data_IF_822151593110
#
_entry.id   IF_822151593110
#
_cell.length_a   1.000
_cell.length_b   1.000
_cell.length_c   1.000
_cell.angle_alpha   90.00
_cell.angle_beta   90.00
_cell.angle_gamma   90.00
#
_symmetry.space_group_name_H-M   'P 1'
#
loop_
_entity.id
_entity.type
_entity.pdbx_description
1 polymer ?
#
# COMPACT_ATOMS: atom_id res chain seq x y z
N UNK A 1 43.25 9.78 -12.19
CA UNK A 1 43.42 10.66 -13.68
C UNK A 1 42.33 10.99 -14.06
N UNK A 2 42.27 12.14 -14.74
CA UNK A 2 41.25 12.92 -15.36
C UNK A 2 41.35 12.72 -16.79
N UNK A 3 40.23 12.96 -17.02
CA UNK A 3 39.70 12.66 -18.60
C UNK A 3 38.73 14.05 -18.30
N UNK A 4 38.76 15.05 -18.74
CA UNK A 4 37.76 15.98 -19.27
C UNK A 4 37.86 15.62 -21.32
N UNK A 5 37.05 15.89 -21.63
CA UNK A 5 36.53 15.93 -23.11
C UNK A 5 35.56 17.07 -23.25
N UNK A 6 35.38 17.97 -23.69
CA UNK A 6 34.46 18.98 -24.16
C UNK A 6 34.32 18.79 -25.88
N UNK A 7 33.48 18.44 -26.13
CA UNK A 7 32.43 19.23 -27.55
C UNK A 7 31.17 19.20 -27.48
N UNK A 8 30.58 20.21 -28.06
CA UNK A 8 29.14 20.81 -28.40
C UNK A 8 28.74 20.33 -29.93
N UNK A 9 27.47 21.06 -29.77
CA UNK A 9 25.74 20.14 -30.13
C UNK A 9 26.17 19.63 -31.82
N UNK A 10 25.50 18.38 -31.91
CA UNK A 10 25.39 18.03 -33.09
C UNK A 10 23.78 16.89 -32.73
N UNK A 11 22.69 17.87 -33.09
CA UNK A 11 21.74 17.68 -33.15
C UNK A 11 21.92 16.17 -33.88
N UNK A 12 20.93 14.97 -33.12
CA UNK A 12 20.44 13.58 -33.21
C UNK A 12 19.14 13.35 -32.57
N UNK A 13 18.71 12.93 -33.97
CA UNK A 13 17.33 12.74 -33.52
C UNK A 13 17.00 11.42 -32.38
N UNK A 14 16.68 11.63 -31.29
CA UNK A 14 15.80 10.63 -30.43
C UNK A 14 14.53 10.03 -31.44
N UNK A 15 14.88 9.03 -31.99
CA UNK A 15 13.98 7.81 -32.40
C UNK A 15 13.07 7.35 -31.44
N UNK A 16 12.04 7.75 -30.99
CA UNK A 16 10.80 7.38 -30.53
C UNK A 16 10.33 5.91 -30.67
N UNK A 17 10.95 4.85 -30.09
CA UNK A 17 9.88 3.72 -30.41
C UNK A 17 8.39 3.76 -30.17
N UNK A 18 7.52 3.49 -31.19
CA UNK A 18 6.27 3.91 -30.59
C UNK A 18 5.36 2.73 -29.68
N UNK A 19 4.80 3.19 -28.47
CA UNK A 19 3.84 2.70 -27.70
C UNK A 19 2.92 2.30 -28.21
N UNK A 20 3.07 0.71 -28.85
CA UNK A 20 1.71 0.03 -29.31
C UNK A 20 0.80 -0.35 -28.09
N UNK A 21 -0.25 0.56 -28.36
CA UNK A 21 -1.69 0.51 -28.00
C UNK A 21 -2.42 -1.41 -27.85
N UNK A 22 -1.85 -1.80 -26.18
CA UNK A 22 -2.13 -3.53 -26.18
C UNK A 22 -4.30 -3.36 -26.01
N UNK A 23 -4.19 -3.13 -27.17
CA UNK A 23 -6.04 -3.48 -27.86
C UNK A 23 -5.97 -5.25 -27.74
N UNK A 24 -6.16 -5.81 -26.77
CA UNK A 24 -6.55 -7.15 -26.18
C UNK A 24 -8.17 -7.88 -27.17
N UNK A 25 -7.98 -7.45 -28.30
CA UNK A 25 -9.34 -8.14 -28.82
C UNK A 25 -9.29 -10.05 -28.59
N UNK A 26 -9.37 -10.35 -27.01
CA UNK A 26 -9.99 -11.52 -27.29
C UNK A 26 -11.56 -11.65 -27.15
N UNK A 27 -12.28 -12.15 -28.70
CA UNK A 27 -14.04 -12.40 -28.31
C UNK A 27 -14.33 -13.62 -27.74
N UNK A 28 -14.22 -13.38 -26.64
CA UNK A 28 -14.66 -14.54 -25.60
C UNK A 28 -15.95 -13.87 -24.68
N UNK A 29 -16.75 -14.13 -24.27
CA UNK A 29 -18.09 -13.56 -23.62
C UNK A 29 -17.69 -13.12 -21.84
N UNK A 30 -16.96 -11.96 -22.37
CA UNK A 30 -17.04 -10.87 -20.54
C UNK A 30 -17.00 -11.20 -19.27
N UNK A 31 -16.13 -11.72 -19.16
CA UNK A 31 -15.32 -11.93 -18.08
C UNK A 31 -14.11 -10.67 -17.69
N UNK A 32 -14.74 -10.03 -17.53
CA UNK A 32 -13.70 -8.02 -17.33
C UNK A 32 -13.14 -8.42 -15.89
N UNK A 33 -11.67 -9.10 -16.04
CA UNK A 33 -10.56 -9.43 -14.63
C UNK A 33 -10.45 -7.68 -14.11
N UNK A 34 -10.35 -6.93 -13.26
CA UNK A 34 -9.67 -5.90 -12.50
C UNK A 34 -8.37 -5.68 -12.54
N UNK A 35 -8.37 -4.52 -13.12
CA UNK A 35 -6.55 -4.03 -13.63
C UNK A 35 -5.93 -4.05 -11.96
N UNK A 36 -5.74 -5.34 -11.87
CA UNK A 36 -4.83 -5.67 -10.53
C UNK A 36 -3.00 -5.34 -10.75
N UNK A 37 -2.70 -6.06 -11.62
CA UNK A 37 -1.38 -6.29 -12.06
C UNK A 37 -0.45 -4.86 -12.63
N UNK A 38 0.39 -4.47 -12.85
CA UNK A 38 1.41 -3.09 -12.74
C UNK A 38 0.63 -2.08 -12.84
N UNK A 39 -0.35 -1.70 -11.94
CA UNK A 39 -0.96 -0.72 -11.87
C UNK A 39 -0.72 0.23 -10.31
N UNK A 40 -0.59 1.23 -10.38
CA UNK A 40 -0.21 2.21 -9.53
C UNK A 40 -1.67 2.14 -8.46
N UNK A 41 -2.12 1.94 -7.26
CA UNK A 41 -3.37 2.08 -6.69
C UNK A 41 -2.70 3.05 -5.33
N UNK A 42 -4.09 3.90 -4.89
CA UNK A 42 -3.98 4.47 -3.71
C UNK A 42 -4.73 3.87 -2.31
N UNK A 43 -3.88 3.37 -1.37
CA UNK A 43 -4.67 2.41 -0.31
C UNK A 43 -5.79 3.10 0.67
N UNK A 44 -6.74 2.50 0.79
CA UNK A 44 -7.73 2.26 1.70
C UNK A 44 -8.13 1.63 2.79
N UNK A 45 -8.57 2.02 4.14
CA UNK A 45 -9.28 1.07 4.89
C UNK A 45 -10.75 1.63 4.89
N UNK A 46 -10.92 0.19 4.85
CA UNK A 46 -12.67 0.20 5.01
C UNK A 46 -12.88 -0.39 6.10
N UNK A 47 -14.07 -0.42 6.66
CA UNK A 47 -15.00 -0.68 7.33
C UNK A 47 -15.81 -1.68 7.20
N UNK A 48 -16.31 -2.31 7.98
CA UNK A 48 -17.70 -3.91 7.21
C UNK A 48 -18.31 -2.95 6.55
N UNK A 49 -19.11 -3.54 5.44
CA UNK A 49 -19.98 -2.85 4.68
C UNK A 49 -21.48 -3.23 5.33
N UNK A 50 -21.78 -2.87 5.83
CA UNK A 50 -23.66 -2.88 6.16
C UNK A 50 -24.27 -3.35 4.96
N UNK A 51 -24.67 -4.46 4.47
CA UNK A 51 -25.16 -5.17 2.82
C UNK A 51 -26.71 -5.58 3.82
N UNK A 52 -27.08 -5.39 5.27
CA UNK A 52 -28.87 -5.66 5.48
C UNK A 52 -28.72 -7.40 5.81
N UNK A 53 -30.09 -8.00 5.46
CA UNK A 53 -30.79 -8.97 5.48
C UNK A 53 -30.27 -10.10 4.09
N UNK A 54 -29.98 -9.23 3.08
CA UNK A 54 -29.96 -9.14 1.45
C UNK A 54 -28.99 -9.61 1.50
N UNK A 55 -28.36 -10.57 0.29
CA UNK A 55 -26.78 -10.39 0.32
C UNK A 55 -26.42 -9.43 -1.25
N UNK A 56 -25.44 -9.26 -1.47
CA UNK A 56 -25.15 -8.65 -2.85
C UNK A 56 -25.28 -9.62 -3.79
N UNK A 57 -26.49 -9.87 -4.33
CA UNK A 57 -26.49 -10.69 -5.61
C UNK A 57 -26.09 -9.76 -6.72
N UNK A 58 -25.64 -10.33 -7.97
CA UNK A 58 -25.29 -9.59 -9.32
C UNK A 58 -26.72 -8.55 -9.29
N UNK A 59 -27.70 -8.81 -9.09
CA UNK A 59 -29.15 -7.98 -9.78
C UNK A 59 -29.39 -6.26 -8.79
N UNK A 60 -28.56 -7.17 -7.77
CA UNK A 60 -28.44 -5.69 -6.60
C UNK A 60 -27.32 -5.08 -6.48
N UNK A 61 -26.09 -5.29 -7.28
CA UNK A 61 -24.65 -4.98 -7.69
C UNK A 61 -25.20 -4.18 -9.27
N UNK A 62 -26.35 -3.92 -9.96
CA UNK A 62 -25.91 -3.54 -11.08
C UNK A 62 -27.31 -2.33 -11.16
N UNK A 63 -28.12 -2.40 -9.82
CA UNK A 63 -29.17 -1.44 -8.99
C UNK A 63 -28.18 -0.42 -8.29
N UNK A 64 -27.35 -0.72 -7.37
CA UNK A 64 -26.19 -0.35 -6.78
C UNK A 64 -25.40 0.68 -7.65
N UNK A 65 -25.38 -0.04 -9.25
CA UNK A 65 -23.58 0.53 -10.19
C UNK A 65 -24.86 1.35 -10.51
N UNK A 66 -26.19 1.62 -11.02
CA UNK A 66 -26.91 2.27 -11.49
C UNK A 66 -26.90 3.72 -10.66
N UNK A 67 -27.40 3.94 -9.00
CA UNK A 67 -27.15 4.25 -8.11
C UNK A 67 -25.72 5.34 -8.27
N UNK A 68 -24.66 4.70 -8.45
CA UNK A 68 -23.50 5.46 -8.44
C UNK A 68 -23.81 6.03 -9.69
N UNK A 69 -23.58 5.60 -10.70
CA UNK A 69 -23.64 6.08 -12.18
C UNK A 69 -24.69 7.52 -11.88
N UNK A 70 -26.01 7.30 -11.42
CA UNK A 70 -26.75 8.73 -11.24
C UNK A 70 -26.20 9.74 -10.23
N UNK A 71 -25.52 9.34 -9.26
CA UNK A 71 -24.65 10.23 -8.37
C UNK A 71 -23.62 10.85 -9.44
N UNK A 72 -22.64 9.95 -10.19
CA UNK A 72 -21.54 10.65 -10.79
C UNK A 72 -22.50 11.79 -12.07
N UNK A 73 -23.59 11.54 -12.31
CA UNK A 73 -23.96 12.39 -13.49
C UNK A 73 -24.83 13.62 -12.78
N UNK A 74 -25.10 13.23 -11.97
CA UNK A 74 -26.34 14.44 -10.83
C UNK A 74 -24.86 15.20 -10.44
N UNK A 75 -23.78 14.89 -10.03
CA UNK A 75 -22.53 15.73 -9.31
C UNK A 75 -21.65 16.37 -10.46
N UNK A 76 -22.14 15.92 -11.76
CA UNK A 76 -22.04 16.94 -13.58
C UNK A 76 -22.76 17.63 -13.43
N UNK A 77 -24.33 17.79 -13.50
CA UNK A 77 -25.07 18.32 -13.73
C UNK A 77 -25.47 19.64 -12.28
N UNK A 78 -25.19 19.02 -11.21
CA UNK A 78 -24.66 20.52 -9.84
C UNK A 78 -23.74 21.60 -9.98
N UNK A 79 -22.82 21.51 -10.92
CA UNK A 79 -22.00 22.20 -11.39
C UNK A 79 -20.50 21.75 -10.50
N UNK A 80 -20.64 20.72 -9.90
CA UNK A 80 -19.66 20.09 -9.33
C UNK A 80 -18.59 19.56 -10.92
N UNK A 81 -18.02 20.13 -11.82
CA UNK A 81 -17.65 19.74 -12.41
C UNK A 81 -16.43 18.82 -12.17
N UNK A 82 -16.17 17.51 -11.79
CA UNK A 82 -15.30 16.60 -11.91
C UNK A 82 -14.70 16.84 -12.94
N UNK A 83 -13.53 17.62 -12.53
CA UNK A 83 -12.72 18.21 -13.18
C UNK A 83 -11.70 17.08 -13.43
N UNK A 84 -11.88 15.57 -13.95
CA UNK A 84 -11.18 14.67 -13.63
C UNK A 84 -9.72 15.02 -14.51
N UNK A 85 -8.54 15.00 -13.71
CA UNK A 85 -7.86 14.87 -14.38
C UNK A 85 -6.98 13.11 -14.57
N UNK A 86 -7.31 12.72 -15.75
CA UNK A 86 -6.59 11.13 -15.79
C UNK A 86 -5.28 11.27 -15.48
N UNK A 87 -5.21 10.54 -14.95
CA UNK A 87 -3.51 10.53 -14.56
C UNK A 87 -2.73 10.18 -15.47
N UNK A 88 -2.63 9.71 -16.65
CA UNK A 88 -2.19 9.87 -17.86
C UNK A 88 -2.44 10.82 -19.21
N UNK A 89 -4.16 11.63 -19.08
CA UNK A 89 -4.62 12.29 -19.95
C UNK A 89 -4.40 13.93 -20.04
N UNK A 90 -4.27 14.22 -20.91
CA UNK A 90 -3.91 16.12 -20.86
C UNK A 90 -5.35 16.59 -20.28
N UNK A 91 -5.28 17.94 -19.60
CA UNK A 91 -6.51 18.64 -18.73
C UNK A 91 -7.89 18.42 -19.66
N UNK A 92 -9.04 18.06 -19.64
CA UNK A 92 -9.90 18.45 -19.98
C UNK A 92 -11.01 17.40 -21.40
N UNK A 93 -9.76 16.05 -21.36
CA UNK A 93 -10.01 15.06 -22.66
C UNK A 93 -11.00 14.02 -21.68
N UNK A 94 -11.45 13.69 -20.13
CA UNK A 94 -11.72 12.26 -19.97
C UNK A 94 -13.49 11.95 -20.83
N UNK A 95 -13.86 13.14 -21.43
CA UNK A 95 -14.91 12.83 -22.10
C UNK A 95 -16.26 11.87 -21.24
N UNK A 96 -17.64 11.65 -21.55
CA UNK A 96 -18.56 11.66 -21.39
C UNK A 96 -18.76 10.03 -20.50
N UNK A 97 -19.23 9.86 -19.29
CA UNK A 97 -19.96 8.63 -19.03
C UNK A 97 -20.14 7.65 -19.64
N UNK A 98 -19.50 6.28 -20.15
CA UNK A 98 -20.04 5.32 -20.72
C UNK A 98 -20.68 4.52 -19.48
N UNK A 99 -20.15 3.59 -19.09
CA UNK A 99 -20.48 3.07 -18.05
C UNK A 99 -19.96 2.93 -16.25
N UNK A 100 -20.92 2.12 -15.61
CA UNK A 100 -20.22 2.13 -14.24
C UNK A 100 -20.76 0.96 -14.12
N UNK A 101 -19.82 -0.31 -13.34
CA UNK A 101 -19.76 -1.38 -13.26
C UNK A 101 -19.57 -2.08 -12.07
N UNK A 102 -20.31 -2.68 -11.04
CA UNK A 102 -19.87 -3.49 -9.51
C UNK A 102 -19.85 -4.86 -10.20
N UNK A 103 -18.97 -5.35 -9.86
CA UNK A 103 -18.76 -6.67 -10.05
C UNK A 103 -17.71 -7.63 -8.93
N UNK A 104 -18.25 -8.67 -8.47
CA UNK A 104 -17.24 -9.95 -8.07
C UNK A 104 -16.16 -10.20 -8.50
N UNK A 105 -15.29 -10.94 -8.12
CA UNK A 105 -14.44 -11.35 -8.41
C UNK A 105 -13.69 -11.93 -7.61
N UNK A 106 -12.97 -13.15 -7.96
CA UNK A 106 -12.22 -14.44 -6.98
C UNK A 106 -10.58 -14.08 -7.65
N UNK A 107 -9.59 -14.27 -6.64
CA UNK A 107 -8.22 -14.60 -6.30
C UNK A 107 -8.27 -15.01 -7.66
N UNK A 108 -8.81 -16.55 -7.97
CA UNK A 108 -8.00 -17.49 -9.37
C UNK A 108 -8.54 -16.73 -10.86
N UNK A 109 -9.43 -15.72 -10.65
CA UNK A 109 -9.69 -15.15 -11.94
C UNK A 109 -8.67 -13.89 -12.38
N UNK A 110 -8.45 -13.28 -11.34
CA UNK A 110 -7.43 -12.59 -11.05
C UNK A 110 -5.86 -13.32 -11.98
N UNK A 111 -5.88 -14.69 -11.13
CA UNK A 111 -4.29 -15.03 -10.83
C UNK A 111 -4.34 -15.87 -12.66
N UNK A 112 -5.38 -16.60 -12.98
CA UNK A 112 -5.56 -16.97 -14.65
C UNK A 112 -6.00 -18.51 -14.36
N UNK A 113 -5.81 -19.20 -13.02
CA UNK A 113 -5.57 -20.53 -13.02
C UNK A 113 -6.91 -20.87 -12.32
N UNK A 114 -7.57 -21.92 -13.05
CA UNK A 114 -9.36 -22.62 -12.61
C UNK A 114 -8.81 -23.49 -11.69
N UNK A 115 -7.40 -24.13 -11.90
CA UNK A 115 -7.16 -25.57 -11.25
C UNK A 115 -7.05 -25.16 -9.79
N UNK A 116 -6.37 -23.92 -9.01
CA UNK A 116 -6.11 -23.66 -7.53
C UNK A 116 -6.55 -24.06 -6.77
N UNK A 117 -7.90 -24.64 -6.67
CA UNK A 117 -9.09 -24.88 -5.33
C UNK A 117 -8.34 -25.84 -4.47
N UNK A 118 -7.81 -26.61 -5.01
CA UNK A 118 -7.43 -28.04 -4.43
C UNK A 118 -5.97 -28.20 -3.95
N UNK A 119 -5.24 -26.80 -4.44
CA UNK A 119 -3.34 -27.12 -4.10
C UNK A 119 -2.98 -25.55 -3.22
N UNK A 120 -3.94 -24.43 -2.40
CA UNK A 120 -3.76 -23.98 -1.81
C UNK A 120 -3.61 -24.09 -0.48
N UNK A 121 -2.45 -24.92 -0.46
CA UNK A 121 -1.48 -25.43 0.91
C UNK A 121 -0.99 -23.82 1.13
N UNK A 122 -1.39 -22.63 1.46
CA UNK A 122 -0.62 -21.84 2.11
C UNK A 122 -0.40 -21.75 3.38
N UNK A 123 1.09 -21.88 3.97
CA UNK A 123 1.67 -22.25 5.11
C UNK A 123 0.76 -22.02 6.39
N UNK A 124 0.35 -23.20 7.11
CA UNK A 124 -0.19 -23.63 8.08
C UNK A 124 -1.03 -22.23 8.58
N UNK A 125 -2.14 -21.95 7.83
CA UNK A 125 -3.25 -20.82 8.90
C UNK A 125 -3.97 -20.19 8.01
N UNK A 126 -5.55 -20.40 7.65
CA UNK A 126 -6.45 -19.22 7.35
C UNK A 126 -7.21 -19.07 6.18
N UNK A 127 -7.37 -20.34 5.25
CA UNK A 127 -7.68 -19.86 4.09
C UNK A 127 -8.50 -20.83 3.24
N UNK A 128 -8.41 -22.28 3.70
CA UNK A 128 -9.60 -23.30 2.99
C UNK A 128 -10.55 -23.58 4.05
N UNK A 129 -10.97 -22.48 5.26
CA UNK A 129 -11.86 -22.30 6.15
C UNK A 129 -12.44 -21.43 5.87
N UNK A 130 -12.06 -20.41 4.97
CA UNK A 130 -12.71 -19.41 4.86
C UNK A 130 -14.02 -19.44 4.07
N UNK A 131 -15.31 -18.74 4.38
CA UNK A 131 -16.93 -19.20 3.64
C UNK A 131 -16.90 -18.58 2.33
N UNK A 132 -17.24 -18.77 1.03
CA UNK A 132 -17.07 -18.94 -0.54
C UNK A 132 -17.20 -16.99 -0.47
N UNK A 133 -18.04 -16.18 0.36
CA UNK A 133 -18.15 -15.01 0.73
C UNK A 133 -16.54 -13.93 0.71
N UNK A 134 -16.14 -15.02 1.71
CA UNK A 134 -14.79 -13.98 2.02
C UNK A 134 -13.28 -14.65 1.75
N UNK A 135 -13.94 -15.36 0.21
CA UNK A 135 -12.95 -15.31 -0.74
C UNK A 135 -12.98 -14.06 -2.29
N UNK A 136 -14.22 -13.31 -2.13
CA UNK A 136 -14.63 -13.07 -3.32
C UNK A 136 -13.93 -11.29 -3.02
N UNK A 137 -13.49 -10.67 -3.96
CA UNK A 137 -13.40 -8.93 -4.02
C UNK A 137 -14.69 -8.32 -4.61
N UNK A 138 -14.97 -7.38 -4.11
CA UNK A 138 -15.53 -6.49 -5.32
C UNK A 138 -15.08 -5.45 -6.18
N UNK A 139 -15.29 -4.95 -7.32
CA UNK A 139 -14.69 -4.34 -8.26
C UNK A 139 -15.45 -3.21 -8.81
N UNK A 140 -14.95 -1.73 -8.17
CA UNK A 140 -15.97 -0.88 -9.28
C UNK A 140 -15.22 -0.51 -10.29
N UNK A 141 -15.61 -0.95 -11.35
CA UNK A 141 -15.06 -0.37 -12.79
C UNK A 141 -15.77 1.31 -13.64
N UNK A 142 -15.15 2.29 -13.62
CA UNK A 142 -15.96 3.61 -13.99
C UNK A 142 -15.05 4.37 -15.59
N UNK A 143 -15.91 3.82 -16.63
CA UNK A 143 -15.85 3.83 -18.12
C UNK A 143 -16.05 5.17 -18.54
N UNK A 144 -15.20 5.75 -18.52
CA UNK A 144 -15.69 7.16 -19.34
C UNK A 144 -14.77 6.98 -21.24
N UNK A 145 -15.09 8.12 -21.75
CA UNK A 145 -15.08 7.65 -23.24
C UNK A 145 -13.16 7.62 -23.57
N UNK A 146 -12.69 8.40 -23.14
CA UNK A 146 -10.83 8.35 -22.79
C UNK A 146 -10.28 7.93 -21.37
N UNK A 147 -10.94 7.73 -20.53
CA UNK A 147 -10.44 6.77 -19.46
C UNK A 147 -11.06 6.00 -19.13
N UNK A 148 -10.68 5.20 -18.07
CA UNK A 148 -11.35 4.27 -17.06
C UNK A 148 -10.50 4.37 -15.60
N UNK A 149 -11.05 4.01 -14.58
CA UNK A 149 -11.03 4.00 -13.32
C UNK A 149 -11.40 2.92 -12.70
N UNK A 150 -11.03 2.70 -11.75
CA UNK A 150 -10.81 1.12 -11.13
C UNK A 150 -10.70 1.70 -9.27
N UNK A 151 -11.98 1.35 -8.28
CA UNK A 151 -12.03 0.58 -7.07
C UNK A 151 -11.98 -0.60 -6.78
N UNK A 152 -11.16 -1.09 -6.46
CA UNK A 152 -11.27 -2.81 -6.03
C UNK A 152 -11.03 -2.89 -4.26
N UNK A 153 -12.16 -3.44 -3.73
CA UNK A 153 -12.06 -4.02 -2.24
C UNK A 153 -11.61 -5.25 -2.04
N UNK A 154 -11.05 -5.49 -0.89
CA UNK A 154 -10.14 -7.35 -1.29
C UNK A 154 -11.00 -7.50 0.35
N UNK A 155 -10.71 -8.85 0.45
CA UNK A 155 -10.63 -9.80 1.64
C UNK A 155 -9.56 -9.39 2.71
N UNK A 156 -10.02 -9.95 3.72
CA UNK A 156 -8.59 -9.99 4.60
C UNK A 156 -8.40 -11.38 4.84
N UNK A 157 -7.21 -12.03 5.37
CA UNK A 157 -7.33 -13.29 5.70
C UNK A 157 -7.75 -13.15 7.33
N UNK A 158 -9.14 -13.76 7.37
CA UNK A 158 -9.32 -13.65 8.84
C UNK A 158 -9.23 -15.51 9.36
N UNK A 159 -8.28 -15.39 10.63
CA UNK A 159 -8.23 -16.56 11.34
C UNK A 159 -9.52 -16.60 12.12
N UNK A 160 -10.50 -15.80 12.08
CA UNK A 160 -11.53 -15.48 13.07
C UNK A 160 -12.38 -16.84 12.81
N UNK A 161 -12.06 -18.22 13.43
CA UNK A 161 -13.33 -19.31 13.16
C UNK A 161 -14.18 -18.75 14.45
N UNK A 162 -14.06 -17.68 14.96
CA UNK A 162 -15.17 -17.01 16.30
C UNK A 162 -16.60 -17.21 15.40
N UNK A 163 -17.52 -17.68 16.54
CA UNK A 163 -18.68 -18.09 16.45
C UNK A 163 -19.92 -16.88 15.78
N UNK A 164 -19.84 -17.08 14.49
CA UNK A 164 -20.92 -15.95 13.45
C UNK A 164 -21.95 -15.94 14.12
N UNK A 165 -22.47 -14.68 15.32
CA UNK A 165 -23.57 -14.45 15.73
C UNK A 165 -24.19 -14.21 14.42
N UNK A 166 -25.62 -14.06 14.35
CA UNK A 166 -26.44 -13.65 13.38
C UNK A 166 -26.34 -12.34 12.51
N UNK A 167 -25.82 -11.27 13.49
CA UNK A 167 -25.62 -10.16 13.16
C UNK A 167 -24.67 -10.17 12.09
N UNK A 168 -23.60 -10.95 12.13
CA UNK A 168 -22.39 -10.88 11.25
C UNK A 168 -22.88 -10.98 9.80
N UNK A 169 -23.70 -11.89 9.35
CA UNK A 169 -24.36 -12.00 8.37
C UNK A 169 -24.53 -10.68 7.56
N UNK A 170 -24.74 -9.83 8.68
CA UNK A 170 -25.82 -8.08 7.63
C UNK A 170 -24.32 -7.48 7.50
N UNK A 171 -22.78 -8.07 7.52
CA UNK A 171 -22.04 -7.35 7.32
C UNK A 171 -20.80 -7.51 6.21
N UNK A 172 -19.99 -7.35 5.62
CA UNK A 172 -19.33 -7.94 4.57
C UNK A 172 -17.68 -6.92 4.85
N UNK A 173 -16.97 -7.62 5.01
CA UNK A 173 -15.82 -7.95 5.72
C UNK A 173 -14.29 -7.25 3.78
N UNK A 174 -14.32 -6.14 3.82
CA UNK A 174 -13.44 -5.98 2.86
C UNK A 174 -12.61 -4.85 3.05
N UNK A 175 -11.66 -5.25 4.37
CA UNK A 175 -10.95 -4.11 4.74
C UNK A 175 -9.90 -3.01 4.18
N UNK A 176 -9.32 -3.50 2.99
CA UNK A 176 -8.72 -2.87 1.74
C UNK A 176 -9.31 -2.36 0.76
N UNK A 177 -9.30 -1.35 0.18
CA UNK A 177 -9.54 -0.30 -0.76
C UNK A 177 -8.84 -0.10 -1.82
N UNK A 178 -7.82 -0.16 -2.84
CA UNK A 178 -7.10 0.23 -3.68
C UNK A 178 -8.22 0.71 -4.95
N UNK A 179 -7.66 2.47 -4.85
CA UNK A 179 -8.57 3.31 -6.15
C UNK A 179 -7.40 3.46 -6.96
N UNK A 180 -7.45 3.33 -8.57
CA UNK A 180 -6.94 4.24 -9.71
C UNK A 180 -7.97 5.04 -10.49
N UNK A 181 -7.90 6.38 -9.39
CA UNK A 181 -8.68 7.09 -9.90
C UNK A 181 -8.31 8.90 -9.67
N UNK A 182 -8.33 9.80 -9.74
CA UNK A 182 -8.57 11.07 -9.79
C UNK A 182 -8.68 11.60 -8.12
N UNK A 183 -8.48 12.68 -7.98
CA UNK A 183 -8.51 12.42 -6.17
C UNK A 183 -10.33 13.60 -5.99
N UNK A 184 -10.89 13.96 -7.10
CA UNK A 184 -12.32 14.13 -7.09
C UNK A 184 -13.36 13.43 -7.43
N UNK A 185 -12.65 12.23 -8.05
CA UNK A 185 -13.66 11.15 -8.36
C UNK A 185 -12.93 9.86 -7.12
N UNK A 186 -12.14 10.18 -6.25
CA UNK A 186 -12.05 9.36 -4.86
C UNK A 186 -12.81 10.00 -3.97
N UNK A 187 -12.85 11.43 -3.69
CA UNK A 187 -13.86 11.68 -2.50
C UNK A 187 -15.31 11.45 -3.16
N UNK A 188 -15.68 11.41 -4.26
CA UNK A 188 -17.27 11.02 -4.47
C UNK A 188 -17.33 9.47 -4.06
N UNK A 189 -16.42 8.49 -4.44
CA UNK A 189 -17.01 7.58 -4.51
C UNK A 189 -16.56 6.53 -2.90
N UNK A 190 -15.45 7.82 -1.87
CA UNK A 190 -15.51 7.79 -0.78
C UNK A 190 -16.35 7.73 -0.04
N UNK A 191 -17.86 8.50 -0.49
CA UNK A 191 -18.35 9.43 -0.05
C UNK A 191 -20.11 8.32 -0.23
N UNK A 192 -20.07 7.81 -1.58
CA UNK A 192 -20.78 7.25 -2.25
C UNK A 192 -20.86 5.69 -1.14
N UNK A 193 -20.01 5.55 -1.43
CA UNK A 193 -19.54 3.78 -0.55
C UNK A 193 -20.00 3.75 1.25
N UNK A 194 -19.34 5.34 1.50
CA UNK A 194 -19.87 5.15 3.14
C UNK A 194 -21.37 5.34 3.18
N UNK A 195 -22.03 6.12 2.24
CA UNK A 195 -23.82 6.48 2.35
C UNK A 195 -24.46 5.11 2.14
N UNK A 196 -24.04 4.28 1.03
CA UNK A 196 -24.48 3.67 0.47
C UNK A 196 -24.54 2.17 1.22
N UNK A 197 -23.24 1.92 2.26
CA UNK A 197 -23.05 0.72 3.12
C UNK A 197 -22.72 0.92 4.40
N UNK A 198 -23.22 2.33 5.02
CA UNK A 198 -23.07 2.15 5.99
C UNK A 198 -21.29 2.50 6.83
N UNK A 199 -20.72 2.09 5.54
CA UNK A 199 -19.16 2.11 6.48
C UNK A 199 -18.52 3.42 6.28
N UNK A 200 -17.06 3.30 7.12
CA UNK A 200 -15.84 3.97 7.05
C UNK A 200 -15.03 3.96 6.03
N UNK A 201 -14.63 4.82 5.53
CA UNK A 201 -13.25 4.75 4.22
C UNK A 201 -12.62 6.06 4.66
N UNK A 202 -11.33 5.70 4.78
CA UNK A 202 -10.60 6.38 5.30
C UNK A 202 -9.20 5.83 4.67
N UNK A 203 -8.46 7.04 4.08
CA UNK A 203 -6.91 6.75 3.52
C UNK A 203 -6.21 6.42 4.43
N UNK A 204 -5.03 4.98 4.29
CA UNK A 204 -4.29 4.39 4.92
C UNK A 204 -2.91 4.93 4.44
N UNK A 205 -2.06 5.41 5.77
CA UNK A 205 -0.75 5.63 5.65
C UNK A 205 -0.10 5.07 6.64
N UNK A 206 0.66 3.96 5.66
CA UNK A 206 1.74 2.92 5.76
C UNK A 206 3.01 2.99 6.56
N UNK A 207 3.06 2.54 7.59
CA UNK A 207 4.17 3.06 8.41
C UNK A 207 5.35 2.35 8.61
N UNK A 208 6.35 2.29 9.15
CA UNK A 208 7.82 1.95 8.89
C UNK A 208 7.41 -0.08 9.44
N UNK A 209 6.73 -0.16 9.98
CA UNK A 209 6.21 -1.70 10.82
C UNK A 209 5.60 -2.15 9.79
N UNK A 210 4.49 -1.85 9.24
CA UNK A 210 3.77 -2.36 8.51
C UNK A 210 4.57 -2.63 7.17
N UNK A 211 5.04 -1.37 6.30
CA UNK A 211 6.33 -1.66 5.48
C UNK A 211 7.20 -2.90 5.46
N UNK A 212 7.74 -2.61 6.12
CA UNK A 212 8.75 -3.92 6.80
C UNK A 212 8.53 -5.33 7.26
N UNK A 213 7.34 -5.54 7.68
CA UNK A 213 6.55 -6.58 7.98
C UNK A 213 6.23 -6.92 6.73
N UNK A 214 5.48 -6.09 5.79
CA UNK A 214 4.59 -6.79 4.53
C UNK A 214 6.17 -7.72 3.53
N UNK A 215 7.32 -6.98 3.65
CA UNK A 215 8.40 -7.45 3.32
C UNK A 215 8.77 -8.66 4.07
N UNK A 216 9.42 -8.81 5.15
CA UNK A 216 9.40 -9.65 5.79
C UNK A 216 8.88 -11.04 5.69
N UNK A 217 7.44 -10.77 5.76
CA UNK A 217 6.51 -11.45 5.42
C UNK A 217 6.29 -12.38 3.97
N UNK A 218 6.67 -11.40 2.70
CA UNK A 218 6.71 -11.88 1.75
C UNK A 218 8.09 -12.77 1.64
N UNK A 219 9.04 -12.48 1.81
CA UNK A 219 10.45 -13.30 1.74
C UNK A 219 10.42 -14.57 2.77
N UNK A 220 9.55 -14.69 3.51
CA UNK A 220 9.03 -15.94 4.61
C UNK A 220 8.40 -16.77 4.05
N UNK A 221 7.27 -16.00 3.05
CA UNK A 221 6.55 -17.08 2.14
C UNK A 221 6.89 -17.74 1.06
N UNK A 222 7.49 -16.54 0.17
CA UNK A 222 7.99 -16.80 -1.25
C UNK A 222 9.82 -17.33 -1.22
N UNK A 223 10.24 -17.35 -0.22
CA UNK A 223 11.96 -17.47 -0.01
C UNK A 223 12.24 -15.92 -1.07
N UNK A 224 13.68 -15.83 -1.48
CA UNK A 224 14.41 -14.70 -2.00
C UNK A 224 14.39 -14.55 -3.36
N UNK A 225 13.90 -14.14 -4.48
CA UNK A 225 14.40 -14.80 -5.93
C UNK A 225 15.64 -14.34 -6.47
N UNK A 226 16.61 -15.62 -6.41
CA UNK A 226 17.73 -15.44 -7.08
C UNK A 226 17.85 -14.56 -8.43
N UNK A 227 16.68 -14.73 -9.08
CA UNK A 227 16.40 -14.01 -10.52
C UNK A 227 15.56 -13.20 -11.07
N UNK A 228 15.14 -12.35 -9.90
CA UNK A 228 14.28 -11.44 -9.45
C UNK A 228 15.32 -9.93 -9.87
N UNK A 229 14.28 -8.81 -9.90
CA UNK A 229 15.06 -7.32 -9.66
C UNK A 229 15.70 -7.24 -7.98
N UNK A 230 16.29 -6.27 -8.53
CA UNK A 230 16.87 -5.72 -6.90
C UNK A 230 15.82 -5.16 -6.22
N UNK A 231 16.22 -5.34 -4.85
CA UNK A 231 15.43 -4.77 -3.64
C UNK A 231 15.81 -3.16 -3.49
N UNK A 232 14.99 -2.45 -3.60
CA UNK A 232 15.33 -0.73 -3.31
C UNK A 232 14.37 -0.30 -1.46
N UNK A 233 15.24 0.22 -1.26
CA UNK A 233 14.23 0.52 0.45
C UNK A 233 14.57 1.92 0.40
N UNK A 234 13.96 2.89 0.19
CA UNK A 234 13.85 4.24 0.85
C UNK A 234 13.58 4.61 2.49
N UNK A 235 14.30 5.01 2.60
CA UNK A 235 14.66 5.79 3.94
C UNK A 235 14.35 7.19 3.84
N UNK A 236 13.44 7.88 5.29
CA UNK A 236 13.09 8.89 5.12
C UNK A 236 13.73 9.84 7.09
N UNK A 237 14.10 10.71 6.62
CA UNK A 237 14.58 11.11 7.95
C UNK A 237 13.77 12.56 8.67
N UNK A 238 13.00 12.11 9.83
CA UNK A 238 12.29 13.66 10.57
C UNK A 238 13.78 14.02 11.60
N UNK A 239 14.72 14.24 11.26
CA UNK A 239 15.84 15.15 12.42
C UNK A 239 15.75 16.44 12.19
N UNK A 240 15.50 17.09 13.23
CA UNK A 240 15.63 18.66 12.73
C UNK A 240 17.16 18.92 12.67
N UNK A 241 17.30 19.71 12.09
CA UNK A 241 18.69 20.14 12.12
C UNK A 241 19.05 20.80 13.30
N UNK A 242 20.31 20.50 13.93
CA UNK A 242 20.22 21.90 15.24
C UNK A 242 20.18 23.45 14.44
N UNK A 243 19.80 23.97 15.27
CA UNK A 243 19.75 25.55 14.76
C UNK A 243 21.14 25.90 14.62
N UNK A 244 21.36 26.61 13.99
CA UNK A 244 23.17 27.46 13.47
C UNK A 244 22.93 28.39 14.37
N UNK A 245 23.10 27.97 15.48
CA UNK A 245 23.00 29.15 16.28
C UNK A 245 24.27 29.69 16.70
N UNK A 246 25.54 29.46 15.86
CA UNK A 246 26.76 29.89 15.97
C UNK A 246 27.26 30.89 14.86
N UNK A 247 26.94 32.02 14.23
CA UNK A 247 27.31 33.22 13.86
C UNK A 247 26.65 34.24 13.62
N UNK A 248 25.59 34.38 13.91
CA UNK A 248 24.89 35.74 14.37
C UNK A 248 25.11 36.77 15.07
N UNK A 249 26.16 36.93 15.03
CA UNK A 249 26.34 38.51 16.13
C UNK A 249 25.48 39.39 15.98
N UNK A 250 24.72 39.71 16.64
CA UNK A 250 23.74 41.16 17.29
C UNK A 250 23.57 41.67 16.52
N UNK A 251 22.56 42.60 15.83
CA UNK A 251 21.62 43.44 15.64
C UNK A 251 20.20 42.88 15.40
N UNK A 252 18.98 43.45 16.62
CA UNK A 252 18.64 44.47 16.75
C UNK A 252 17.31 44.40 15.89
N UNK A 253 16.15 43.71 15.77
CA UNK A 253 14.82 44.09 15.49
C UNK A 253 14.51 43.15 14.51
N UNK A 254 13.78 41.86 14.24
CA UNK A 254 12.41 41.77 13.44
C UNK A 254 12.23 40.61 14.05
N UNK A 255 10.42 40.34 14.49
CA UNK A 255 9.32 39.62 14.11
C UNK A 255 9.71 38.08 13.74
N UNK A 256 8.74 37.56 15.01
CA UNK A 256 8.67 36.10 15.34
C UNK A 256 8.59 35.46 13.69
N UNK A 257 8.91 35.40 12.62
CA UNK A 257 8.47 34.14 11.70
C UNK A 257 9.45 32.74 11.96
N UNK A 258 8.57 31.67 12.12
CA UNK A 258 8.83 30.48 12.48
C UNK A 258 9.88 29.86 10.93
N UNK A 259 11.45 30.15 11.23
CA UNK A 259 12.58 29.87 10.66
C UNK A 259 12.17 28.23 10.22
N UNK A 260 11.40 27.46 8.88
CA UNK A 260 11.20 26.35 8.69
C UNK A 260 13.50 26.27 8.35
N UNK A 261 13.32 25.45 9.56
CA UNK A 261 15.01 24.75 9.24
C UNK A 261 14.92 23.90 7.96
N UNK A 262 15.69 24.76 7.07
CA UNK A 262 16.33 23.43 5.65
C UNK A 262 16.68 22.23 5.91
N UNK A 263 15.91 21.51 5.75
CA UNK A 263 16.14 19.57 6.08
C UNK A 263 17.08 19.51 5.25
N UNK A 264 18.62 19.67 5.83
CA UNK A 264 20.01 18.84 4.92
C UNK A 264 19.86 17.41 4.39
N UNK A 265 19.19 16.28 4.64
CA UNK A 265 18.76 15.40 4.08
C UNK A 265 17.65 14.88 4.48
N UNK A 266 16.63 14.83 3.47
CA UNK A 266 15.19 14.11 3.59
C UNK A 266 15.40 12.57 3.44
N UNK A 267 15.41 12.33 2.39
CA UNK A 267 15.91 10.85 2.06
C UNK A 267 17.13 10.45 1.70
N UNK A 268 17.13 8.84 1.71
CA UNK A 268 17.90 7.99 0.77
C UNK A 268 17.13 6.86 0.47
N UNK A 269 17.89 6.47 -0.65
CA UNK A 269 17.79 5.05 -1.46
C UNK A 269 18.97 3.72 -1.44
N UNK A 270 18.54 2.76 -0.80
CA UNK A 270 19.00 1.93 -0.63
C UNK A 270 19.07 0.42 -1.68
N UNK A 271 19.78 0.16 -2.69
CA UNK A 271 19.57 -0.73 -3.37
C UNK A 271 19.91 -1.92 -3.12
N UNK A 272 19.86 -2.90 -2.71
CA UNK A 272 20.65 -4.11 -2.77
C UNK A 272 20.31 -5.14 -3.96
N UNK A 273 21.11 -5.67 -4.23
CA UNK A 273 21.11 -6.73 -5.73
C UNK A 273 20.50 -7.96 -5.31
N UNK A 274 19.95 -8.53 -6.29
CA UNK A 274 19.08 -9.89 -5.89
C UNK A 274 19.67 -11.06 -5.33
N UNK A 275 20.90 -10.72 -5.70
CA UNK A 275 21.98 -12.11 -5.42
C UNK A 275 22.18 -11.94 -4.05
N UNK A 276 22.83 -10.64 -3.36
CA UNK A 276 22.73 -10.48 -1.90
C UNK A 276 22.13 -10.95 -1.30
N UNK A 277 20.33 -10.51 -1.70
CA UNK A 277 19.26 -10.49 -0.30
C UNK A 277 19.25 -11.78 0.49
N UNK A 278 19.41 -12.96 -0.47
CA UNK A 278 19.54 -14.18 0.78
C UNK A 278 20.91 -14.13 1.53
N UNK A 279 21.90 -13.46 1.50
CA UNK A 279 22.87 -13.43 2.51
C UNK A 279 22.27 -12.64 2.99
N UNK A 280 22.07 -11.42 3.26
CA UNK A 280 21.37 -10.89 4.33
C UNK A 280 20.28 -11.50 4.79
N UNK A 281 19.24 -11.81 4.83
CA UNK A 281 18.29 -13.23 5.20
C UNK A 281 19.46 -14.08 6.70
N UNK A 282 19.93 -14.52 5.84
CA UNK A 282 21.00 -15.66 6.59
C UNK A 282 21.92 -14.89 7.48
N UNK A 283 22.23 -14.10 7.37
CA UNK A 283 23.35 -13.19 8.27
C UNK A 283 22.25 -12.38 9.37
N UNK A 284 20.98 -12.27 9.03
CA UNK A 284 19.86 -11.64 9.93
C UNK A 284 19.57 -12.62 11.21
N UNK A 285 19.23 -14.50 10.28
CA UNK A 285 19.31 -15.60 10.96
C UNK A 285 19.93 -15.58 12.01
N UNK A 286 21.81 -15.58 11.69
CA UNK A 286 22.62 -15.72 12.57
C UNK A 286 22.81 -15.04 13.52
N UNK A 287 22.36 -14.06 13.83
CA UNK A 287 22.79 -12.56 14.28
C UNK A 287 21.24 -12.52 15.29
N UNK A 288 21.98 -13.17 16.81
CA UNK A 288 21.10 -12.86 17.70
C UNK A 288 20.65 -11.36 17.89
N UNK A 289 19.22 -10.98 17.91
CA UNK A 289 18.74 -9.67 18.08
C UNK A 289 19.48 -8.90 18.74
N UNK A 290 19.92 -7.45 18.02
CA UNK A 290 21.15 -6.58 18.55
C UNK A 290 20.55 -5.91 20.10
N UNK A 291 21.32 -6.67 21.43
CA UNK A 291 20.52 -6.56 22.46
C UNK A 291 21.26 -4.56 22.89
N UNK A 292 20.18 -4.29 22.75
CA UNK A 292 21.10 -2.56 23.09
C UNK A 292 19.94 -1.54 23.38
N UNK A 293 19.37 -0.73 24.39
CA UNK A 293 18.17 0.06 24.10
C UNK A 293 18.47 1.12 22.38
N UNK A 294 17.45 0.75 22.03
CA UNK A 294 16.88 1.17 20.77
C UNK A 294 17.06 2.43 20.80
N UNK A 295 17.07 3.46 21.33
CA UNK A 295 17.18 5.01 21.93
C UNK A 295 17.63 5.49 23.07
N UNK A 296 18.12 6.37 23.44
CA UNK A 296 18.69 6.72 25.07
C UNK A 296 17.60 8.24 25.39
N UNK A 297 16.98 8.63 24.35
CA UNK A 297 16.20 9.97 25.22
C UNK A 297 14.67 9.53 26.09
N UNK A 298 14.21 10.78 25.75
CA UNK A 298 12.75 10.39 26.23
C UNK A 298 11.55 10.01 25.56
N UNK A 299 10.60 9.03 26.01
CA UNK A 299 9.68 9.05 25.08
C UNK A 299 8.66 9.46 24.66
N UNK A 300 8.34 10.47 24.88
CA UNK A 300 7.99 12.12 24.17
C UNK A 300 8.76 12.48 22.86
N UNK A 301 10.05 12.78 23.17
CA UNK A 301 10.99 13.07 21.86
C UNK A 301 11.05 12.25 21.31
N UNK A 302 11.16 10.75 21.34
CA UNK A 302 10.99 9.52 20.72
C UNK A 302 9.74 9.80 19.74
N UNK A 303 8.76 9.86 20.45
CA UNK A 303 7.10 10.01 19.76
C UNK A 303 7.22 11.36 18.62
N UNK A 304 7.81 12.70 18.87
CA UNK A 304 8.71 13.27 18.23
C UNK A 304 8.97 13.36 16.66
N UNK A 305 10.20 12.78 17.04
CA UNK A 305 10.98 11.88 16.00
C UNK A 305 10.36 11.18 14.80
N UNK A 306 9.51 10.27 15.69
CA UNK A 306 8.81 9.15 14.63
C UNK A 306 7.52 9.53 13.85
N UNK A 307 7.74 10.89 14.15
CA UNK A 307 6.76 11.60 13.62
C UNK A 307 5.18 11.43 13.62
N UNK A 308 3.89 11.21 12.69
CA UNK A 308 2.70 11.56 13.31
C UNK A 308 2.26 10.13 13.18
N UNK A 309 2.96 9.30 12.18
CA UNK A 309 2.36 7.89 12.46
C UNK A 309 2.86 6.60 13.11
N UNK A 310 1.78 6.00 14.35
CA UNK A 310 2.01 5.37 15.09
C UNK A 310 3.56 4.02 14.73
N UNK A 311 3.18 4.02 13.24
CA UNK A 311 3.76 2.71 12.66
C UNK A 311 5.25 3.12 12.16
N UNK A 312 5.24 4.19 12.12
CA UNK A 312 6.20 5.26 11.59
C UNK A 312 7.74 4.79 12.63
N UNK A 313 7.45 4.85 13.87
CA UNK A 313 8.56 4.54 14.76
C UNK A 313 9.15 3.47 15.22
N UNK A 314 9.82 3.33 15.88
CA UNK A 314 10.77 1.84 15.74
C UNK A 314 9.76 1.23 17.51
N UNK A 315 9.52 1.96 17.82
CA UNK A 315 8.94 0.95 19.85
C UNK A 315 8.42 -0.03 19.68
N UNK A 316 7.62 -0.71 18.79
CA UNK A 316 6.84 -1.42 18.30
C UNK A 316 7.89 -2.69 18.24
N UNK A 317 9.05 -2.70 18.35
CA UNK A 317 10.34 -3.97 18.80
C UNK A 317 10.27 -3.85 19.73
N UNK A 318 10.59 -3.10 21.19
CA UNK A 318 10.78 -3.27 22.45
C UNK A 318 9.48 -4.06 22.85
N UNK A 319 8.32 -3.75 22.19
CA UNK A 319 7.14 -4.95 22.18
C UNK A 319 7.26 -6.44 21.95
N UNK A 320 7.81 -6.38 20.96
CA UNK A 320 7.38 -7.94 20.51
C UNK A 320 9.02 -7.79 19.89
N UNK A 321 9.70 -8.65 20.62
CA UNK A 321 11.15 -9.10 20.11
C UNK A 321 10.75 -10.10 19.73
N UNK A 322 9.75 -11.00 19.40
CA UNK A 322 9.76 -12.36 19.06
C UNK A 322 9.16 -12.27 17.64
N UNK A 323 8.82 -10.79 17.41
CA UNK A 323 8.87 -10.75 15.29
C UNK A 323 10.02 -10.87 14.88
N UNK A 324 10.20 -11.79 14.22
CA UNK A 324 11.63 -12.24 13.66
C UNK A 324 11.61 -11.50 12.43
N UNK A 325 13.00 -10.50 12.57
CA UNK A 325 12.92 -9.60 10.99
C UNK A 325 14.19 -9.58 10.51
N UNK A 326 14.44 -10.88 10.47
CA UNK A 326 15.88 -11.11 10.08
C UNK A 326 16.54 -10.39 8.84
N UNK A 327 15.94 -10.22 7.49
CA UNK A 327 16.38 -9.29 6.89
C UNK A 327 16.66 -7.84 7.49
N UNK A 328 16.11 -7.03 8.23
CA UNK A 328 15.60 -6.03 8.63
C UNK A 328 16.85 -5.33 9.53
N UNK A 329 17.12 -7.16 10.48
CA UNK A 329 18.25 -6.77 11.30
C UNK A 329 19.64 -7.15 10.84
N UNK A 330 19.68 -7.74 9.96
CA UNK A 330 20.91 -7.93 8.68
C UNK A 330 21.35 -6.07 7.91
N UNK A 331 20.29 -5.44 7.36
CA UNK A 331 19.99 -4.13 7.24
C UNK A 331 20.78 -2.99 8.22
N UNK A 332 20.27 -2.98 9.28
CA UNK A 332 20.88 -2.15 9.93
C UNK A 332 21.81 -2.77 10.15
N UNK A 333 22.51 -3.36 10.92
CA UNK A 333 23.92 -3.98 11.49
C UNK A 333 24.84 -3.61 9.92
N UNK A 334 24.36 -3.63 8.52
CA UNK A 334 25.30 -3.79 7.46
C UNK A 334 25.83 -1.84 7.44
N UNK A 335 24.16 -1.27 7.73
CA UNK A 335 24.19 0.41 7.75
C UNK A 335 24.88 0.91 8.99
N UNK A 336 25.32 0.51 9.99
CA UNK A 336 25.44 1.00 11.08
C UNK A 336 27.16 1.27 10.62
N UNK A 337 27.86 -0.66 10.62
CA UNK A 337 28.89 -1.33 10.07
C UNK A 337 29.53 -0.15 9.22
N UNK A 338 28.89 0.22 7.86
CA UNK A 338 29.43 0.53 6.60
C UNK A 338 29.37 2.36 6.72
N UNK A 339 28.01 2.48 6.98
CA UNK A 339 27.68 3.90 7.03
C UNK A 339 27.24 4.97 8.12
N UNK A 340 28.18 4.01 9.44
CA UNK A 340 27.47 4.73 10.73
C UNK A 340 26.34 5.32 10.87
N UNK A 341 25.19 4.47 10.14
CA UNK A 341 23.68 4.84 10.11
C UNK A 341 22.55 3.70 10.82
N UNK A 342 22.45 4.46 11.86
CA UNK A 342 21.52 3.65 12.70
C UNK A 342 20.08 3.59 12.24
N UNK A 343 19.86 2.62 12.11
CA UNK A 343 18.29 2.27 11.19
C UNK A 343 17.30 2.15 12.61
N UNK A 344 17.48 2.05 13.44
CA UNK A 344 16.32 1.88 14.64
C UNK A 344 16.34 2.89 15.40
N UNK A 345 16.72 4.23 14.63
CA UNK A 345 16.63 5.33 15.40
C UNK A 345 15.09 6.32 15.18
N UNK A 346 14.80 6.57 16.39
CA UNK A 346 13.17 7.18 15.95
C UNK A 346 13.06 7.96 14.59
N UNK A 347 14.02 9.09 14.50
CA UNK A 347 13.86 9.77 13.72
C UNK A 347 14.10 8.88 12.04
N UNK A 348 14.72 7.62 11.60
CA UNK A 348 14.65 7.19 10.48
C UNK A 348 13.73 6.30 9.91
N UNK A 349 12.72 6.44 8.95
CA UNK A 349 11.66 5.90 8.99
C UNK A 349 11.68 4.97 6.84
N UNK A 350 11.40 3.84 7.14
CA UNK A 350 11.03 3.58 5.74
C UNK A 350 9.87 3.55 5.14
N UNK A 351 10.05 4.39 3.96
CA UNK A 351 8.69 4.83 3.31
C UNK A 351 8.29 4.20 2.32
N UNK A 352 9.25 3.45 1.65
CA UNK A 352 9.30 2.73 0.70
C UNK A 352 10.17 1.46 0.53
N UNK A 353 9.33 0.34 -0.26
CA UNK A 353 10.13 -0.87 -0.25
C UNK A 353 9.39 -1.23 -1.95
N UNK A 354 10.51 -1.33 -2.47
CA UNK A 354 10.22 -2.01 -4.09
C UNK A 354 10.73 -3.19 -4.40
N UNK A 355 10.54 -4.51 -5.03
CA UNK A 355 11.29 -5.36 -4.98
C UNK A 355 10.32 -6.09 -6.44
N UNK A 356 11.11 -7.12 -7.05
CA UNK A 356 10.35 -7.96 -8.56
C UNK A 356 8.62 -8.06 -8.16
N UNK A 357 8.43 -8.65 -7.12
CA UNK A 357 6.51 -8.70 -6.81
C UNK A 357 5.91 -7.54 -6.23
N UNK A 358 6.50 -6.53 -6.14
CA UNK A 358 5.54 -5.47 -5.40
C UNK A 358 6.26 -4.20 -5.02
N UNK A 359 5.66 -3.08 -5.39
CA UNK A 359 5.85 -1.35 -4.79
C UNK A 359 4.84 -1.01 -4.02
N UNK A 360 5.87 -1.23 -2.56
CA UNK A 360 4.88 -0.69 -1.52
C UNK A 360 5.43 0.65 -0.92
N UNK A 361 4.30 1.75 -0.81
CA UNK A 361 5.07 2.92 -0.34
C UNK A 361 3.51 3.52 1.14
N UNK A 362 4.09 4.67 2.04
CA UNK A 362 2.89 5.04 2.68
C UNK A 362 1.32 5.03 2.19
N UNK A 363 1.03 5.16 1.03
CA UNK A 363 -0.25 5.65 0.40
C UNK A 363 -0.70 4.70 -0.65
N UNK A 364 0.60 4.23 -1.15
CA UNK A 364 0.23 3.38 -2.92
C UNK A 364 1.04 2.20 -2.67
N UNK A 365 0.70 1.39 -3.32
CA UNK A 365 0.70 -0.39 -4.22
C UNK A 365 0.53 -0.35 -5.40
N UNK A 366 1.34 -0.90 -5.88
CA UNK A 366 1.99 -1.48 -7.43
C UNK A 366 2.10 -2.54 -7.14
N UNK A 367 1.15 -4.22 -7.82
CA UNK A 367 1.80 -5.61 -7.51
C UNK A 367 2.23 -5.07 -9.41
N UNK A 368 3.24 -6.56 -9.16
CA UNK A 368 4.03 -6.45 -10.10
C UNK A 368 3.92 -7.89 -11.18
N UNK A 369 3.68 -7.71 -12.44
CA UNK A 369 2.93 -9.27 -12.46
C UNK A 369 4.75 -9.98 -13.63
N UNK A 370 5.49 -10.18 -13.31
CA UNK A 370 6.68 -10.37 -14.40
C UNK A 370 6.70 -11.31 -15.36
N UNK A 371 6.52 -11.22 -16.33
CA UNK A 371 5.87 -11.08 -17.59
C UNK A 371 5.74 -13.19 -18.37
N UNK A 372 6.84 -13.55 -17.35
CA UNK A 372 5.99 -15.34 -17.49
C UNK A 372 5.47 -15.60 -16.07
N UNK A 373 4.37 -16.08 -16.13
CA UNK A 373 3.14 -15.76 -15.39
C UNK A 373 4.00 -16.92 -14.33
N UNK A 374 4.79 -16.81 -13.62
CA UNK A 374 4.56 -17.52 -12.12
C UNK A 374 4.02 -18.07 -11.63
N UNK A 375 3.16 -19.08 -11.31
CA UNK A 375 1.98 -19.07 -10.67
C UNK A 375 2.16 -19.09 -9.24
N UNK A 376 3.41 -19.65 -9.09
CA UNK A 376 3.83 -18.87 -7.78
C UNK A 376 3.79 -17.31 -7.24
N UNK A 377 4.05 -16.74 -8.05
CA UNK A 377 4.49 -15.30 -7.90
C UNK A 377 2.71 -14.37 -7.82
N UNK A 378 2.26 -14.97 -8.87
CA UNK A 378 0.50 -14.19 -8.24
C UNK A 378 -0.10 -15.01 -7.57
N UNK A 379 -0.12 -16.20 -6.79
CA UNK A 379 -0.16 -16.51 -5.33
C UNK A 379 0.49 -15.74 -4.06
N UNK A 380 1.48 -15.71 -4.50
CA UNK A 380 2.65 -14.60 -3.26
C UNK A 380 1.63 -13.28 -3.31
N UNK A 381 1.60 -12.72 -4.54
CA UNK A 381 0.74 -11.46 -4.58
C UNK A 381 -0.71 -11.12 -3.71
N UNK A 382 -1.77 -12.15 -4.00
CA UNK A 382 -2.35 -12.85 -3.48
C UNK A 382 -2.64 -12.77 -2.04
N UNK A 383 -1.53 -13.24 -1.52
CA UNK A 383 -1.02 -13.34 -0.01
C UNK A 383 -0.49 -12.66 0.85
N UNK A 384 0.22 -11.21 -0.43
CA UNK A 384 0.19 -9.94 0.42
C UNK A 384 -0.24 -9.59 0.75
N UNK A 385 -1.62 -9.26 -0.55
CA UNK A 385 -2.36 -8.15 -0.30
C UNK A 385 -3.29 -8.39 0.69
N UNK A 386 -3.88 -9.75 0.67
CA UNK A 386 -4.90 -10.01 1.80
C UNK A 386 -3.81 -10.14 3.44
N UNK A 387 -2.80 -10.46 3.61
CA UNK A 387 -2.29 -10.08 5.01
C UNK A 387 -1.49 -8.52 5.00
N UNK A 388 -2.02 -7.72 3.77
CA UNK A 388 -2.00 -6.14 4.28
C UNK A 388 -3.42 -5.73 4.61
N UNK A 389 -4.45 -6.13 4.21
CA UNK A 389 -5.58 -6.48 4.56
C UNK A 389 -5.77 -6.65 6.03
N UNK A 390 -5.66 -7.34 6.96
CA UNK A 390 -5.46 -7.54 8.09
C UNK A 390 -4.67 -6.73 8.80
N UNK A 391 -3.33 -6.54 8.29
CA UNK A 391 -2.70 -5.82 9.23
C UNK A 391 -2.91 -3.99 8.99
N UNK A 392 -3.88 -3.58 8.20
CA UNK A 392 -4.99 -2.39 8.26
C UNK A 392 -5.90 -2.42 9.12
N UNK A 393 -6.25 -3.83 9.20
CA UNK A 393 -7.64 -4.03 9.99
C UNK A 393 -7.59 -3.05 11.36
N UNK A 394 -6.38 -3.70 11.73
CA UNK A 394 -6.03 -2.72 13.17
C UNK A 394 -7.23 -3.12 14.32
N UNK A 395 -6.94 -4.35 14.50
CA UNK A 395 -7.24 -4.98 15.84
C UNK A 395 -6.00 -4.53 17.00
N UNK A 396 -6.12 -3.50 17.31
CA UNK A 396 -5.99 -2.77 19.05
C UNK A 396 -6.51 -1.61 18.56
N UNK A 397 -7.86 -1.02 18.80
CA UNK A 397 -8.20 0.14 19.34
C UNK A 397 -6.56 0.45 20.70
N UNK A 398 -5.94 1.41 21.20
CA UNK A 398 -5.15 1.25 22.25
C UNK A 398 -6.15 1.61 22.95
N UNK A 399 -6.80 0.78 23.91
CA UNK A 399 -7.26 0.94 25.42
C UNK A 399 -7.30 1.83 25.90
N UNK A 400 -7.42 3.15 25.79
CA UNK A 400 -6.94 5.05 26.08
C UNK A 400 -7.56 4.65 27.44
N UNK A 401 -8.81 3.78 28.01
CA UNK A 401 -9.65 4.04 28.56
C UNK A 401 -10.20 3.18 29.50
N UNK A 402 -9.60 2.64 29.89
CA UNK A 402 -10.21 1.21 30.72
C UNK A 402 -10.60 2.16 32.50
N UNK A 403 -11.53 2.98 31.76
CA UNK A 403 -12.59 3.66 33.21
C UNK A 403 -12.87 2.59 33.82
N UNK A 404 -11.87 1.53 34.84
CA UNK A 404 -12.44 1.25 36.63
C UNK A 404 -13.18 2.52 36.78
N UNK A 405 -14.31 2.21 36.69
CA UNK A 405 -16.07 3.01 37.49
C UNK A 405 -16.00 1.28 38.03
N UNK A 406 -16.18 1.17 39.08
CA UNK A 406 -17.05 -0.20 40.07
C UNK A 406 -16.48 -0.15 41.61
N UNK A 407 -17.04 0.55 42.14
CA UNK A 407 -17.38 -0.39 43.99
C UNK A 407 -16.97 0.63 45.14
#
# INVERSE_FOLDING_TARGET
>A
MARLSTQGPGAAEVQQSPTQSVHTTSDSPDESVPPFFNTTFSTHRVSPLHVGETRLTEQRLQVIASRLRDTLVGDVVRGIQLRLEATNTAIGQVGVLKAVKIEWFRASALLGDESIEDDLQIPRGGQNDLPDGQKQGLWINIEHENAAYAAILLPGLSNSSARLDKDEKKFLYLPLLLMRMPQQLKSVVTDWLAASFDCRVSRVMLGTKTILGAWESWIASNGVDNRGGDLTVTLAFNAPLPDNDGLATLTGDQTQNEKIATPGLRSIDITISHQDLGRFVRAGEKNNVLGGPMWKGDARERRRLAGGNTDDGWAWREINPSEASPFTEALANYLNYHLALKLFHPSVRVTQISCSGFVLSQGRLKILMPGEVNPNLSRAAWSFVAQLGQRIRGEEVPQLFSAQFGG
#
